data_IF_980422165542
#
_entry.id   IF_980422165542
#
_cell.length_a   1.000
_cell.length_b   1.000
_cell.length_c   1.000
_cell.angle_alpha   90.00
_cell.angle_beta   90.00
_cell.angle_gamma   90.00
#
_symmetry.space_group_name_H-M   'P 1'
#
loop_
_entity.id
_entity.type
_entity.pdbx_description
1 polymer ?
#
# COMPACT_ATOMS: atom_id res chain seq x y z
N UNK A 1 17.43 -11.00 4.08
CA UNK A 1 15.83 -10.67 3.38
C UNK A 1 15.52 -11.83 2.83
N UNK A 2 14.18 -11.85 2.32
CA UNK A 2 13.61 -12.53 1.06
C UNK A 2 14.41 -12.70 0.28
N UNK A 3 14.88 -11.85 -0.74
CA UNK A 3 15.55 -12.06 -1.71
C UNK A 3 16.88 -12.71 -1.26
N UNK A 4 17.79 -12.61 -0.61
CA UNK A 4 18.73 -13.23 -0.20
C UNK A 4 18.39 -15.05 -0.38
N UNK A 5 17.43 -15.34 0.33
CA UNK A 5 16.48 -16.59 0.43
C UNK A 5 16.50 -17.07 -0.61
N UNK A 6 16.12 -15.93 -1.76
CA UNK A 6 15.83 -16.42 -3.13
C UNK A 6 16.91 -16.96 -4.06
N UNK A 7 17.85 -15.76 -3.49
CA UNK A 7 19.10 -15.95 -4.47
C UNK A 7 20.00 -17.34 -3.62
N UNK A 8 20.08 -17.82 -2.54
CA UNK A 8 20.80 -18.70 -2.56
C UNK A 8 19.36 -20.08 -2.84
N UNK A 9 18.69 -20.05 -3.37
CA UNK A 9 17.68 -21.29 -3.32
C UNK A 9 17.94 -21.30 -5.00
N UNK A 10 17.99 -20.36 -5.92
CA UNK A 10 18.43 -20.36 -6.98
C UNK A 10 20.14 -20.90 -7.57
N UNK A 11 20.89 -20.76 -6.77
CA UNK A 11 22.24 -21.02 -6.92
C UNK A 11 22.13 -22.85 -6.42
N UNK A 12 21.61 -23.16 -5.51
CA UNK A 12 21.41 -24.57 -5.25
C UNK A 12 20.70 -25.32 -6.57
N UNK A 13 19.58 -24.70 -7.16
CA UNK A 13 18.92 -25.60 -8.24
C UNK A 13 19.92 -25.51 -9.29
N UNK A 14 20.36 -24.28 -9.43
CA UNK A 14 21.72 -24.75 -10.36
C UNK A 14 22.62 -25.06 -10.28
N UNK A 15 23.17 -25.14 -9.30
CA UNK A 15 24.02 -26.16 -8.82
C UNK A 15 23.75 -27.94 -9.21
N UNK A 16 22.72 -28.20 -8.63
CA UNK A 16 22.07 -29.62 -9.09
C UNK A 16 22.06 -29.46 -10.82
N UNK A 17 21.12 -28.86 -11.15
CA UNK A 17 21.00 -28.76 -12.67
C UNK A 17 22.23 -29.11 -13.46
N UNK A 18 23.30 -28.47 -12.89
CA UNK A 18 24.73 -28.32 -14.34
C UNK A 18 25.38 -29.57 -13.87
N UNK A 19 24.72 -30.88 -13.33
CA UNK A 19 25.33 -32.28 -13.54
C UNK A 19 24.65 -32.91 -14.80
N UNK A 20 23.39 -32.15 -15.30
CA UNK A 20 23.09 -32.76 -16.59
C UNK A 20 23.28 -31.74 -17.61
N UNK A 21 23.19 -30.41 -17.25
CA UNK A 21 23.16 -29.03 -18.37
C UNK A 21 24.40 -28.39 -17.90
N UNK A 22 25.85 -28.25 -18.17
CA UNK A 22 26.73 -27.60 -17.47
C UNK A 22 26.32 -25.86 -17.81
N UNK A 23 25.77 -25.45 -18.18
CA UNK A 23 25.43 -24.14 -18.99
C UNK A 23 24.49 -23.40 -17.78
N UNK A 24 23.74 -24.55 -17.42
CA UNK A 24 22.22 -24.03 -16.30
C UNK A 24 22.53 -22.34 -15.50
N UNK A 25 21.93 -21.99 -15.85
CA UNK A 25 22.33 -20.79 -14.88
C UNK A 25 20.68 -20.28 -14.41
N UNK A 26 20.52 -19.60 -13.21
CA UNK A 26 19.07 -18.82 -13.03
C UNK A 26 19.74 -17.23 -12.54
N UNK A 27 19.49 -16.20 -13.21
CA UNK A 27 19.95 -14.86 -12.83
C UNK A 27 18.31 -14.15 -12.34
N UNK A 28 18.54 -13.53 -11.13
CA UNK A 28 17.83 -12.79 -10.79
C UNK A 28 17.70 -11.22 -10.61
N UNK A 29 16.72 -10.43 -11.50
CA UNK A 29 16.82 -8.86 -11.81
C UNK A 29 15.58 -8.72 -10.88
N UNK A 30 16.29 -7.64 -10.10
CA UNK A 30 15.09 -6.63 -9.79
C UNK A 30 14.43 -5.53 -10.21
N UNK A 31 13.22 -5.70 -11.11
CA UNK A 31 13.32 -4.18 -12.00
C UNK A 31 12.16 -2.90 -11.58
N UNK A 32 11.56 -3.49 -10.59
CA UNK A 32 10.88 -2.60 -9.48
C UNK A 32 10.89 -2.66 -8.13
N UNK A 33 10.95 -1.35 -7.18
CA UNK A 33 10.75 -1.52 -5.69
C UNK A 33 10.36 0.00 -5.23
N UNK A 34 9.44 0.08 -4.78
CA UNK A 34 9.11 0.72 -4.08
C UNK A 34 8.94 0.85 -2.23
N UNK A 35 9.01 1.27 -1.64
CA UNK A 35 8.49 1.06 0.19
C UNK A 35 6.89 0.94 0.48
N UNK A 36 7.34 0.01 1.72
CA UNK A 36 5.95 0.00 2.13
C UNK A 36 5.46 1.31 3.13
N UNK A 37 4.33 1.27 2.94
CA UNK A 37 3.53 2.14 4.00
C UNK A 37 3.58 1.49 5.24
N UNK A 38 4.03 2.43 6.57
CA UNK A 38 4.06 2.01 7.76
C UNK A 38 3.67 2.96 9.19
N UNK A 39 2.51 3.99 8.31
CA UNK A 39 2.06 5.26 9.27
C UNK A 39 1.65 4.26 10.99
N UNK A 40 2.23 4.49 11.87
CA UNK A 40 1.62 4.16 13.18
C UNK A 40 0.48 4.33 13.21
N UNK A 41 -0.68 3.42 13.90
CA UNK A 41 -1.43 3.32 14.17
C UNK A 41 -2.20 4.67 14.90
N UNK A 42 -1.21 5.12 15.89
CA UNK A 42 -1.90 5.84 16.91
C UNK A 42 -1.51 7.72 16.56
N UNK A 43 -0.44 7.88 15.54
CA UNK A 43 -0.57 9.36 14.78
C UNK A 43 -1.29 9.84 14.48
N UNK A 44 -0.88 10.93 14.48
CA UNK A 44 -1.96 12.60 14.51
C UNK A 44 -2.72 12.39 13.04
N UNK A 45 -1.67 12.27 11.68
CA UNK A 45 -2.73 11.84 10.80
C UNK A 45 -3.88 10.69 10.52
N UNK A 46 -3.46 9.48 11.44
CA UNK A 46 -4.30 8.42 11.52
C UNK A 46 -5.72 9.20 11.76
N UNK A 47 -5.21 9.40 13.02
CA UNK A 47 -6.84 10.03 14.08
C UNK A 47 -7.19 11.63 13.15
N UNK A 48 -6.69 11.71 13.16
CA UNK A 48 -7.12 13.05 11.72
C UNK A 48 -8.24 12.52 10.89
N UNK A 49 -7.72 11.67 10.29
CA UNK A 49 -8.47 10.99 8.88
C UNK A 49 -9.50 10.14 8.99
N UNK A 50 -9.61 9.62 10.64
CA UNK A 50 -10.90 9.04 11.21
C UNK A 50 -11.86 9.62 11.78
N UNK A 51 -11.27 11.08 12.33
CA UNK A 51 -12.43 12.09 12.69
C UNK A 51 -12.85 12.78 11.26
N UNK A 52 -12.28 12.61 9.85
CA UNK A 52 -13.28 13.13 9.05
C UNK A 52 -14.32 11.66 8.29
N UNK A 53 -13.75 10.74 8.47
CA UNK A 53 -14.28 9.28 7.72
C UNK A 53 -15.45 8.59 8.14
N UNK A 54 -15.09 9.05 10.06
CA UNK A 54 -15.70 8.16 10.76
C UNK A 54 -15.66 6.94 11.29
N UNK A 55 -14.50 6.78 10.77
CA UNK A 55 -13.91 5.15 10.90
C UNK A 55 -13.83 4.80 12.52
N UNK A 56 -13.94 3.68 13.35
CA UNK A 56 -13.16 3.29 14.56
C UNK A 56 -12.05 3.11 14.57
N UNK A 57 -11.68 1.92 13.37
CA UNK A 57 -10.53 1.20 13.19
C UNK A 57 -9.47 1.50 12.35
N UNK A 58 -8.35 1.01 11.73
CA UNK A 58 -7.32 0.71 11.05
C UNK A 58 -7.44 -0.58 10.41
N UNK A 59 -6.87 -1.00 9.47
CA UNK A 59 -6.32 -2.17 9.08
C UNK A 59 -4.72 -2.15 8.23
N UNK A 60 -4.28 -3.23 8.09
CA UNK A 60 -2.87 -3.14 7.01
C UNK A 60 -3.32 -4.01 6.00
N UNK A 61 -2.58 -4.25 4.60
CA UNK A 61 -2.93 -4.74 3.25
C UNK A 61 -1.84 -5.20 2.79
N UNK A 62 -2.25 -6.49 1.98
CA UNK A 62 -0.64 -6.51 1.49
C UNK A 62 -0.55 -6.24 -0.28
N UNK A 63 -0.84 -4.54 -0.20
CA UNK A 63 -1.45 -4.38 -1.78
C UNK A 63 -0.54 -3.22 -1.83
N UNK A 64 -0.17 -2.45 -2.85
CA UNK A 64 0.79 -0.99 -2.96
C UNK A 64 -0.22 0.15 -2.78
N UNK A 65 1.08 1.00 -2.37
CA UNK A 65 0.68 2.45 -2.64
C UNK A 65 1.93 3.53 -2.74
N UNK A 66 1.67 4.86 -3.63
CA UNK A 66 2.61 5.47 -3.04
C UNK A 66 2.96 5.82 -2.01
N UNK A 67 1.73 6.01 -0.69
CA UNK A 67 2.42 6.44 0.54
C UNK A 67 3.32 6.76 1.31
N UNK A 68 3.93 4.72 0.97
CA UNK A 68 5.27 4.97 1.38
C UNK A 68 6.19 5.73 0.69
N UNK A 69 6.36 6.18 -0.43
CA UNK A 69 7.64 6.69 -1.25
C UNK A 69 7.15 8.06 -0.56
N UNK A 70 5.78 8.74 -0.41
CA UNK A 70 5.96 10.15 0.44
C UNK A 70 5.86 9.79 1.78
N UNK A 71 6.20 8.92 2.57
CA UNK A 71 6.34 8.89 4.26
C UNK A 71 8.36 9.30 3.91
N UNK A 72 8.87 7.85 3.14
CA UNK A 72 10.32 8.09 3.05
C UNK A 72 11.06 8.64 2.55
N UNK A 73 10.73 9.56 1.65
CA UNK A 73 10.86 10.64 0.57
C UNK A 73 11.24 12.25 0.89
N UNK A 74 9.65 12.41 1.39
CA UNK A 74 9.45 13.22 1.73
C UNK A 74 9.05 13.86 3.02
N UNK A 75 9.13 12.57 4.17
CA UNK A 75 8.72 13.20 5.17
C UNK A 75 7.28 13.04 5.99
N UNK A 76 6.57 12.58 4.48
CA UNK A 76 4.85 13.05 4.96
C UNK A 76 4.56 11.97 5.15
N UNK A 77 3.62 12.72 6.48
CA UNK A 77 2.88 11.11 7.08
C UNK A 77 1.64 10.76 5.99
N UNK A 78 1.48 9.74 6.00
CA UNK A 78 0.47 9.59 4.58
C UNK A 78 -0.62 7.82 5.40
N UNK A 79 -1.88 8.78 5.09
CA UNK A 79 -3.20 7.20 5.09
C UNK A 79 -3.85 7.17 3.84
N UNK A 80 -4.40 6.26 3.97
CA UNK A 80 -4.91 5.16 2.24
C UNK A 80 -6.52 5.26 3.08
N UNK A 81 -7.08 6.36 2.56
CA UNK A 81 -8.84 6.08 2.84
C UNK A 81 -9.34 6.54 1.16
N UNK A 82 -10.71 5.94 1.80
CA UNK A 82 -11.56 5.98 0.10
C UNK A 82 -12.94 5.58 0.34
N UNK A 83 -13.89 5.52 -0.47
CA UNK A 83 -14.88 4.89 -0.99
C UNK A 83 -14.35 3.70 -1.61
N UNK A 84 -15.56 2.62 -1.85
CA UNK A 84 -14.82 1.41 -2.14
C UNK A 84 -14.87 0.30 -1.27
N UNK A 85 -14.21 -1.26 -1.82
CA UNK A 85 -14.08 -2.17 -1.09
C UNK A 85 -12.99 -2.87 -2.28
N UNK A 86 -11.47 -3.11 -1.57
CA UNK A 86 -10.76 -3.92 -2.41
C UNK A 86 -11.09 -5.14 -2.82
N UNK A 87 -12.22 -5.54 -2.12
CA UNK A 87 -12.76 -7.05 -2.35
C UNK A 87 -13.27 -7.08 -3.81
N UNK A 88 -13.69 -5.83 -4.20
CA UNK A 88 -14.29 -6.01 -5.95
C UNK A 88 -13.04 -5.35 -6.44
N UNK A 89 -12.05 -4.44 -6.30
CA UNK A 89 -10.78 -3.76 -7.68
C UNK A 89 -9.94 -4.93 -7.94
N UNK A 90 -9.82 -4.54 -9.22
CA UNK A 90 -9.21 -4.82 -10.59
C UNK A 90 -10.00 -6.13 -10.83
N UNK A 91 -11.42 -5.99 -11.08
CA UNK A 91 -12.42 -7.51 -11.45
C UNK A 91 -12.89 -6.81 -12.41
N UNK A 92 -13.33 -7.63 -13.38
CA UNK A 92 -14.32 -7.36 -14.40
C UNK A 92 -15.57 -6.45 -14.24
N UNK A 93 -16.38 -7.03 -13.02
CA UNK A 93 -17.42 -6.24 -12.46
C UNK A 93 -16.98 -5.23 -11.30
N UNK A 94 -16.22 -4.36 -11.60
CA UNK A 94 -15.07 -3.07 -10.58
C UNK A 94 -16.69 -2.26 -9.98
N UNK A 95 -16.97 -1.92 -9.38
CA UNK A 95 -17.78 -0.82 -9.23
C UNK A 95 -17.53 0.18 -7.74
N UNK A 96 -18.50 1.03 -7.65
CA UNK A 96 -18.17 1.74 -6.45
C UNK A 96 -20.06 2.12 -6.78
N UNK A 97 -20.40 2.10 -5.23
CA UNK A 97 -21.91 2.55 -4.66
C UNK A 97 -21.84 4.19 -4.90
N UNK A 98 -23.47 4.41 -5.38
CA UNK A 98 -23.67 5.74 -5.55
C UNK A 98 -23.82 6.07 -3.78
N UNK A 99 -24.05 5.00 -3.05
CA UNK A 99 -24.01 5.50 -1.43
C UNK A 99 -22.18 5.70 -0.84
N UNK A 100 -21.48 4.66 -1.20
CA UNK A 100 -20.21 5.37 -1.51
C UNK A 100 -19.82 6.49 -1.89
N UNK A 101 -20.53 6.87 -2.69
CA UNK A 101 -19.53 8.04 -3.38
C UNK A 101 -20.33 9.09 -2.19
N UNK A 102 -21.35 9.16 -2.40
CA UNK A 102 -21.84 10.41 -1.18
C UNK A 102 -21.04 10.55 0.14
N UNK A 103 -20.74 9.51 0.74
CA UNK A 103 -19.74 9.46 1.66
C UNK A 103 -18.58 9.83 1.59
N UNK A 104 -18.15 9.40 0.45
CA UNK A 104 -16.78 10.43 -0.15
C UNK A 104 -16.99 11.69 0.30
N UNK A 105 -18.08 12.04 -0.41
CA UNK A 105 -18.32 13.46 -0.64
C UNK A 105 -18.67 14.09 0.71
N UNK A 106 -19.08 13.74 1.64
CA UNK A 106 -19.27 14.34 3.10
C UNK A 106 -17.98 14.30 3.69
N UNK A 107 -17.15 13.36 3.65
CA UNK A 107 -15.62 13.22 4.08
C UNK A 107 -15.01 14.14 3.68
N UNK A 108 -15.04 14.73 2.09
CA UNK A 108 -14.35 15.84 1.52
C UNK A 108 -15.25 17.11 1.94
N UNK A 109 -15.68 17.40 2.31
CA UNK A 109 -16.67 18.24 2.40
C UNK A 109 -16.35 18.88 3.97
N UNK A 110 -15.91 17.97 5.06
CA UNK A 110 -15.57 17.99 6.20
C UNK A 110 -14.05 18.07 6.27
N UNK A 111 -13.28 17.62 5.43
CA UNK A 111 -11.68 17.92 5.17
C UNK A 111 -11.58 19.46 4.96
N UNK A 112 -12.24 20.17 3.82
CA UNK A 112 -12.63 21.70 3.43
C UNK A 112 -12.93 22.55 4.73
N UNK A 113 -13.67 21.86 4.76
CA UNK A 113 -14.57 23.27 6.74
C UNK A 113 -13.38 23.09 7.62
N UNK A 114 -12.17 21.84 7.93
CA UNK A 114 -10.83 21.88 8.77
C UNK A 114 -9.87 22.52 8.34
N UNK A 115 -9.79 22.53 6.81
CA UNK A 115 -9.26 23.52 6.44
C UNK A 115 -8.89 24.95 6.22
N UNK A 116 -10.10 25.54 5.95
CA UNK A 116 -10.94 26.77 6.26
C UNK A 116 -10.30 27.05 7.51
N UNK A 117 -10.85 26.52 8.79
CA UNK A 117 -10.79 26.70 9.93
C UNK A 117 -9.37 27.28 10.54
N UNK A 118 -9.10 26.22 9.93
CA UNK A 118 -7.14 26.34 10.62
C UNK A 118 -7.16 24.58 11.29
N UNK A 119 -6.14 24.30 10.72
CA UNK A 119 -5.31 22.84 11.17
C UNK A 119 -4.39 23.45 13.03
N UNK A 120 -5.29 22.83 13.96
CA UNK A 120 -5.16 23.18 15.63
C UNK A 120 -3.63 23.33 15.63
#
# INVERSE_FOLDING_TARGET
>A
GILDRLRSAAARIAADAASIAPEAAIDIEITNTYPGLDTPAASEAVAFVKSLTGANSTMKVAFGTEGGLFSRDLGTPSVVCGPGSMAQGHKPDEFVSVEQLRRCDEMLERLLSRLADGWP
#
